data_IF_469788423907
#
_entry.id   IF_469788423907
#
_cell.length_a   1.000
_cell.length_b   1.000
_cell.length_c   1.000
_cell.angle_alpha   90.00
_cell.angle_beta   90.00
_cell.angle_gamma   90.00
#
_symmetry.space_group_name_H-M   'P 1'
#
loop_
_entity.id
_entity.type
_entity.pdbx_description
1 polymer ?
#
# COMPACT_ATOMS: atom_id res chain seq x y z
N UNK A 1 53.00 48.81 -0.01
CA UNK A 1 53.22 47.52 0.00
C UNK A 1 52.56 47.06 -1.25
N UNK A 2 52.75 47.10 -2.53
CA UNK A 2 53.25 45.41 -3.06
C UNK A 2 51.90 44.58 -3.69
N UNK A 3 51.53 44.86 -4.56
CA UNK A 3 51.73 43.58 -5.85
C UNK A 3 50.60 43.17 -5.49
N UNK A 4 50.00 42.87 -7.25
CA UNK A 4 49.79 43.30 -8.33
C UNK A 4 48.62 43.20 -8.84
N UNK A 5 48.44 44.15 -9.97
CA UNK A 5 47.83 44.02 -11.49
C UNK A 5 47.49 42.72 -12.00
N UNK A 6 46.93 42.07 -12.99
CA UNK A 6 46.09 42.69 -14.10
C UNK A 6 45.34 41.24 -14.60
N UNK A 7 44.17 41.86 -14.73
CA UNK A 7 43.42 41.25 -16.57
C UNK A 7 41.58 41.87 -16.31
N UNK A 8 41.71 43.17 -16.81
CA UNK A 8 40.79 43.91 -17.34
C UNK A 8 39.98 43.38 -18.40
N UNK A 9 39.18 43.57 -18.77
CA UNK A 9 38.19 43.18 -19.95
C UNK A 9 37.80 41.68 -20.95
N UNK A 10 36.75 41.37 -20.64
CA UNK A 10 35.81 41.35 -21.42
C UNK A 10 34.25 40.96 -20.87
N UNK A 11 33.96 41.90 -21.42
CA UNK A 11 31.72 41.60 -21.65
C UNK A 11 31.14 41.85 -20.72
N UNK A 12 30.53 43.22 -20.39
CA UNK A 12 29.05 43.13 -20.31
C UNK A 12 27.99 42.28 -19.68
N UNK A 13 27.33 41.63 -18.98
CA UNK A 13 26.36 40.39 -19.13
C UNK A 13 26.46 39.39 -18.43
N UNK A 14 26.78 38.45 -17.82
CA UNK A 14 25.36 37.53 -17.36
C UNK A 14 25.55 37.57 -15.28
N UNK A 15 24.78 38.03 -14.70
CA UNK A 15 24.57 38.04 -13.35
C UNK A 15 23.49 37.53 -13.22
N UNK A 16 22.68 37.32 -14.40
CA UNK A 16 20.90 37.11 -13.33
C UNK A 16 20.75 35.35 -13.98
N UNK A 17 20.72 34.51 -13.32
CA UNK A 17 20.41 32.86 -13.26
C UNK A 17 20.44 32.15 -11.74
N UNK A 18 20.83 32.44 -10.98
CA UNK A 18 20.49 31.43 -9.94
C UNK A 18 18.97 31.66 -9.83
N UNK A 19 17.61 30.70 -10.59
CA UNK A 19 16.57 30.55 -10.27
C UNK A 19 16.73 29.59 -8.98
N UNK A 20 16.58 30.92 -8.08
CA UNK A 20 16.37 30.06 -6.78
C UNK A 20 14.82 29.55 -6.63
N UNK A 21 14.86 28.25 -6.80
CA UNK A 21 13.24 27.63 -6.53
C UNK A 21 12.95 27.36 -5.04
N UNK A 22 12.59 28.30 -4.46
CA UNK A 22 11.91 28.69 -3.51
C UNK A 22 10.96 27.86 -3.54
N UNK A 23 11.05 26.41 -2.61
CA UNK A 23 9.76 25.81 -2.34
C UNK A 23 9.07 26.15 -1.61
N UNK A 24 7.54 26.91 -2.15
CA UNK A 24 6.36 27.11 -1.16
C UNK A 24 6.60 25.96 -0.21
N UNK A 25 6.46 26.39 1.36
CA UNK A 25 5.76 25.20 2.22
C UNK A 25 4.18 26.01 2.61
N UNK A 26 3.28 26.30 1.79
CA UNK A 26 2.44 26.90 1.92
C UNK A 26 1.54 25.85 1.42
N UNK A 27 0.43 25.18 2.63
CA UNK A 27 -0.33 24.13 2.59
C UNK A 27 -1.14 24.46 1.23
N UNK A 28 -2.17 25.78 1.32
CA UNK A 28 -2.11 26.14 0.07
C UNK A 28 -2.56 26.00 -1.40
N UNK A 29 -1.34 25.68 -1.98
CA UNK A 29 -0.86 25.36 -2.86
C UNK A 29 -1.44 23.67 -3.05
N UNK A 30 -2.12 22.34 -2.38
CA UNK A 30 -1.93 21.63 -2.38
C UNK A 30 -3.67 21.92 -2.91
N UNK A 31 -4.26 20.44 -3.48
CA UNK A 31 -5.92 20.93 -3.52
C UNK A 31 -6.75 20.58 -2.16
N UNK A 32 -7.35 21.78 -2.41
CA UNK A 32 -8.39 21.61 -1.38
C UNK A 32 -9.60 21.21 -1.10
N UNK A 33 -9.75 21.11 -3.00
CA UNK A 33 -10.97 20.79 -3.07
C UNK A 33 -11.42 19.36 -3.76
N UNK A 34 -12.02 18.54 -3.40
CA UNK A 34 -12.21 17.07 -4.48
C UNK A 34 -13.81 17.18 -4.94
N UNK A 35 -13.69 16.44 -5.65
CA UNK A 35 -15.51 16.13 -5.97
C UNK A 35 -15.76 15.24 -5.07
N UNK A 36 -17.51 15.25 -4.72
CA UNK A 36 -18.19 14.33 -3.74
C UNK A 36 -18.31 13.21 -4.24
N UNK A 37 -16.96 12.82 -4.70
CA UNK A 37 -17.00 10.94 -5.98
C UNK A 37 -16.59 10.16 -4.64
N UNK A 38 -17.70 9.04 -3.96
CA UNK A 38 -16.97 8.05 -3.33
C UNK A 38 -16.75 7.09 -3.95
N UNK A 39 -15.04 6.61 -4.01
CA UNK A 39 -14.84 5.39 -4.87
C UNK A 39 -13.04 5.47 -3.71
N UNK A 40 -13.15 4.55 -2.87
CA UNK A 40 -12.43 4.63 -2.01
C UNK A 40 -11.24 4.25 -2.14
N UNK A 41 -9.94 4.47 -1.56
CA UNK A 41 -8.73 3.92 -2.19
C UNK A 41 -8.20 3.81 -0.48
N UNK A 42 -7.20 2.24 -0.47
CA UNK A 42 -7.05 2.39 0.53
C UNK A 42 -4.75 2.90 0.33
N UNK A 43 -4.46 3.14 1.62
CA UNK A 43 -2.93 3.48 1.17
C UNK A 43 -1.74 3.60 2.21
N UNK A 44 -0.93 3.44 2.31
CA UNK A 44 -0.20 3.37 3.36
C UNK A 44 1.30 4.06 3.31
N UNK A 45 1.77 4.84 4.25
CA UNK A 45 2.95 5.23 4.17
C UNK A 45 4.29 4.20 4.80
N UNK A 46 4.02 3.24 4.78
CA UNK A 46 5.06 2.45 5.11
C UNK A 46 4.55 1.72 7.34
N UNK A 47 4.07 2.77 7.60
CA UNK A 47 3.80 2.63 8.92
C UNK A 47 2.00 2.30 9.37
N UNK A 48 1.43 3.22 8.79
CA UNK A 48 0.21 3.56 8.69
C UNK A 48 -0.63 3.11 7.67
N UNK A 49 -1.83 2.26 7.54
CA UNK A 49 -3.10 2.43 6.71
C UNK A 49 -3.91 3.24 6.71
N UNK A 50 -4.72 3.80 5.68
CA UNK A 50 -5.40 5.03 5.57
C UNK A 50 -6.09 4.57 4.04
N UNK A 51 -7.50 4.45 4.43
CA UNK A 51 -8.64 5.01 3.73
C UNK A 51 -8.74 6.31 3.11
N UNK A 52 -8.71 6.67 1.68
CA UNK A 52 -9.52 8.02 1.33
C UNK A 52 -10.82 7.70 0.65
N UNK A 53 -11.56 8.76 0.85
CA UNK A 53 -12.81 8.38 -0.24
C UNK A 53 -13.14 8.72 -1.50
N UNK A 54 -11.77 8.90 -2.20
CA UNK A 54 -11.19 9.35 -3.98
C UNK A 54 -9.82 8.84 -4.13
N UNK A 55 -9.34 9.02 -5.21
CA UNK A 55 -7.95 9.40 -5.82
C UNK A 55 -7.32 10.61 -5.03
N UNK A 56 -8.22 11.88 -5.91
CA UNK A 56 -8.44 13.30 -5.53
C UNK A 56 -8.09 13.36 -3.77
N UNK A 57 -8.48 12.56 -3.19
CA UNK A 57 -7.94 12.74 -1.62
C UNK A 57 -7.10 12.72 -1.22
N UNK A 58 -6.36 11.33 -1.40
CA UNK A 58 -5.14 10.28 -1.60
C UNK A 58 -4.15 11.93 -1.77
N UNK A 59 -4.51 11.98 -3.61
CA UNK A 59 -3.14 12.70 -4.14
C UNK A 59 -3.17 14.06 -3.20
N UNK A 60 -4.25 15.08 -2.82
CA UNK A 60 -4.44 16.44 -1.72
C UNK A 60 -3.89 15.59 -0.09
N UNK A 61 -4.02 14.83 0.26
CA UNK A 61 -3.24 14.29 0.85
C UNK A 61 -1.50 14.35 1.04
N UNK A 62 -1.07 13.48 -0.08
CA UNK A 62 0.16 13.60 -0.16
C UNK A 62 1.06 14.59 -0.93
N UNK A 63 0.34 15.48 -1.27
CA UNK A 63 0.17 16.90 -1.61
C UNK A 63 1.33 17.41 -0.50
N UNK A 64 -0.21 17.63 0.62
CA UNK A 64 0.59 18.28 2.15
C UNK A 64 1.86 17.24 2.70
N UNK A 65 1.41 15.83 2.59
CA UNK A 65 2.92 15.93 2.63
C UNK A 65 4.15 15.47 2.80
N UNK A 66 4.02 15.93 1.27
CA UNK A 66 5.54 15.79 1.14
C UNK A 66 6.31 17.26 1.47
N UNK A 67 5.02 18.50 1.20
CA UNK A 67 5.60 19.78 1.42
C UNK A 67 6.15 20.17 3.11
N UNK A 68 5.47 18.89 3.80
CA UNK A 68 5.76 18.59 4.96
C UNK A 68 7.31 17.89 5.70
N UNK A 69 7.38 17.18 4.51
CA UNK A 69 8.77 16.27 4.50
C UNK A 69 8.48 15.08 5.38
N UNK A 70 6.87 14.86 4.51
CA UNK A 70 6.53 13.29 5.70
C UNK A 70 6.72 12.25 4.50
N UNK A 71 6.56 11.03 4.60
CA UNK A 71 6.26 9.88 3.62
C UNK A 71 5.07 9.88 3.42
N UNK A 72 5.09 10.13 1.73
CA UNK A 72 3.65 9.76 1.29
C UNK A 72 2.79 8.39 1.24
N UNK A 73 1.26 8.57 1.40
CA UNK A 73 0.92 7.37 1.23
C UNK A 73 1.20 6.90 -0.18
N UNK A 74 1.31 5.17 0.00
CA UNK A 74 1.34 4.92 -1.57
C UNK A 74 0.26 3.43 -1.70
N UNK A 75 -0.48 3.75 -2.77
CA UNK A 75 -1.75 3.15 -2.76
C UNK A 75 -1.69 1.29 -2.59
N UNK A 76 -2.25 0.82 -1.63
CA UNK A 76 -2.61 -0.62 -1.55
C UNK A 76 -3.75 -0.93 -1.81
N UNK A 77 -3.71 -2.95 -1.87
CA UNK A 77 -4.53 -3.02 -1.54
C UNK A 77 -6.07 -2.88 -0.68
N UNK A 78 -7.19 -2.55 -1.17
CA UNK A 78 -8.42 -2.30 -0.41
C UNK A 78 -8.51 -3.24 0.72
N UNK A 79 -8.37 -4.45 0.93
CA UNK A 79 -8.59 -5.00 2.13
C UNK A 79 -7.75 -5.07 3.39
N UNK A 80 -6.73 -4.00 2.92
CA UNK A 80 -5.69 -3.32 4.14
C UNK A 80 -6.33 -2.49 4.70
N UNK A 81 -8.00 -1.55 4.44
CA UNK A 81 -8.52 -1.12 5.00
C UNK A 81 -9.50 -1.67 5.60
N UNK A 82 -10.30 -2.41 4.19
CA UNK A 82 -11.58 -2.80 4.65
C UNK A 82 -12.14 -4.44 5.70
N UNK A 83 -11.27 -5.21 5.27
CA UNK A 83 -11.15 -6.82 5.96
C UNK A 83 -10.82 -6.34 7.44
N UNK A 84 -11.07 -7.37 7.96
CA UNK A 84 -10.85 -7.29 9.58
C UNK A 84 -9.72 -9.09 9.56
N UNK A 85 -8.48 -8.65 10.34
CA UNK A 85 -7.60 -9.37 10.75
C UNK A 85 -7.91 -10.42 11.57
N UNK A 86 -7.78 -11.21 11.26
CA UNK A 86 -7.86 -12.74 11.96
C UNK A 86 -6.58 -13.66 11.84
N UNK A 87 -6.48 -14.36 13.28
CA UNK A 87 -5.21 -14.95 14.03
C UNK A 87 -5.85 -16.35 13.46
N UNK A 88 -6.88 -16.72 12.97
CA UNK A 88 -7.68 -18.06 12.77
C UNK A 88 -8.33 -17.95 11.89
N UNK A 89 -7.88 -18.27 10.14
CA UNK A 89 -9.00 -18.29 9.31
C UNK A 89 -10.03 -19.54 9.63
N UNK A 90 -9.41 -20.56 9.65
CA UNK A 90 -10.39 -21.94 9.84
C UNK A 90 -11.22 -21.32 10.64
N UNK A 91 -11.13 -20.57 11.70
CA UNK A 91 -12.39 -20.55 12.85
C UNK A 91 -13.30 -19.59 12.20
N UNK A 92 -12.75 -18.52 11.82
CA UNK A 92 -13.72 -17.29 11.29
C UNK A 92 -14.27 -17.86 9.83
N UNK A 93 -14.25 -18.70 9.06
CA UNK A 93 -14.91 -19.21 7.74
C UNK A 93 -15.32 -20.40 8.12
N UNK A 94 -15.90 -20.55 9.42
CA UNK A 94 -16.98 -21.11 9.62
C UNK A 94 -16.58 -22.49 9.76
N UNK A 95 -15.38 -23.04 10.74
CA UNK A 95 -14.53 -24.04 11.14
C UNK A 95 -14.36 -25.33 10.36
N UNK A 96 -13.29 -24.25 9.11
CA UNK A 96 -13.86 -25.34 8.18
C UNK A 96 -12.43 -27.03 8.30
N UNK A 97 -13.04 -27.63 7.62
CA UNK A 97 -12.17 -28.97 7.55
C UNK A 97 -11.44 -29.01 6.53
N UNK A 98 -9.95 -29.09 6.77
CA UNK A 98 -8.80 -28.85 5.53
C UNK A 98 -8.59 -30.69 5.21
N UNK A 99 -9.21 -31.30 5.39
CA UNK A 99 -9.33 -32.96 5.37
C UNK A 99 -10.00 -33.52 4.40
N UNK A 100 -11.05 -32.89 3.92
CA UNK A 100 -11.71 -32.88 2.63
C UNK A 100 -10.94 -33.98 1.79
N UNK A 101 -11.27 -35.23 1.49
CA UNK A 101 -10.71 -36.19 0.71
C UNK A 101 -10.16 -35.79 -0.55
N UNK A 102 -10.78 -34.93 -0.95
CA UNK A 102 -10.51 -34.24 -2.58
C UNK A 102 -9.27 -33.43 -2.77
N UNK A 103 -9.47 -32.41 -1.39
CA UNK A 103 -8.54 -31.76 -1.25
C UNK A 103 -7.00 -31.69 -0.43
N UNK A 104 -7.13 -32.87 0.21
CA UNK A 104 -6.34 -33.39 1.04
C UNK A 104 -4.82 -33.68 0.54
N UNK A 105 -3.89 -32.34 0.20
CA UNK A 105 -2.93 -32.36 -0.40
C UNK A 105 -1.67 -32.24 0.87
N UNK A 106 -0.82 -33.50 0.99
CA UNK A 106 0.26 -33.53 2.07
C UNK A 106 1.24 -32.01 1.71
N UNK A 107 1.31 -30.79 2.35
CA UNK A 107 2.26 -29.55 2.25
C UNK A 107 3.62 -29.97 2.88
N UNK A 108 4.66 -29.97 2.23
CA UNK A 108 5.72 -29.18 2.77
C UNK A 108 5.62 -28.68 3.75
N UNK A 109 7.02 -28.73 4.81
CA UNK A 109 7.00 -28.22 6.16
C UNK A 109 7.55 -26.27 5.94
N UNK A 110 7.83 -25.84 4.53
CA UNK A 110 8.34 -24.90 3.86
C UNK A 110 7.45 -24.01 4.72
N UNK A 111 8.29 -23.45 5.57
CA UNK A 111 7.51 -21.99 6.20
C UNK A 111 7.72 -21.08 5.09
N UNK A 112 6.39 -20.39 4.33
CA UNK A 112 6.87 -19.09 3.36
C UNK A 112 5.55 -18.46 4.20
N UNK A 113 4.89 -17.88 4.59
CA UNK A 113 4.28 -17.29 5.19
C UNK A 113 2.89 -16.48 4.23
N UNK A 114 1.84 -16.22 4.00
CA UNK A 114 1.36 -15.72 2.65
C UNK A 114 0.33 -14.82 3.79
N UNK A 115 0.19 -13.38 3.53
CA UNK A 115 -1.63 -12.63 3.83
C UNK A 115 -2.03 -12.86 2.68
N UNK A 116 -3.30 -13.57 3.47
CA UNK A 116 -4.33 -14.03 2.46
C UNK A 116 -5.59 -13.09 2.52
N UNK A 117 -7.01 -13.03 1.92
CA UNK A 117 -8.17 -12.13 2.04
C UNK A 117 -8.87 -12.76 1.36
N UNK A 118 -10.27 -12.54 1.38
CA UNK A 118 -11.47 -13.01 0.62
C UNK A 118 -12.19 -11.30 1.18
N UNK A 119 -11.74 -10.62 0.88
CA UNK A 119 -12.44 -9.38 0.88
C UNK A 119 -12.67 -8.69 2.65
N UNK A 120 -13.36 -9.95 3.45
CA UNK A 120 -14.06 -9.65 4.31
C UNK A 120 -13.14 -9.79 5.78
N UNK A 121 -12.13 -10.94 5.58
CA UNK A 121 -10.81 -11.23 6.25
C UNK A 121 -9.72 -11.62 6.07
N UNK A 122 -8.90 -10.68 6.48
CA UNK A 122 -7.39 -11.34 6.10
C UNK A 122 -6.75 -12.10 7.29
N UNK A 123 -5.55 -13.10 6.77
CA UNK A 123 -4.81 -13.90 7.85
C UNK A 123 -3.67 -14.51 7.34
N UNK A 124 -2.69 -15.17 8.11
CA UNK A 124 -1.73 -15.53 7.38
C UNK A 124 -2.01 -17.37 7.50
N UNK A 125 -1.58 -17.47 6.08
CA UNK A 125 -1.62 -19.02 6.13
C UNK A 125 0.02 -19.65 5.73
N UNK A 126 0.60 -20.48 6.03
CA UNK A 126 2.06 -20.90 6.11
C UNK A 126 2.35 -21.38 4.77
N UNK A 127 1.86 -21.33 4.24
CA UNK A 127 2.43 -21.27 2.49
C UNK A 127 1.34 -21.38 0.97
N UNK A 128 2.22 -21.41 -0.07
CA UNK A 128 1.36 -21.62 -1.51
C UNK A 128 0.48 -22.54 -1.38
N UNK A 129 0.85 -23.96 -0.60
CA UNK A 129 0.19 -24.88 -0.86
C UNK A 129 -0.89 -24.95 0.33
N UNK A 130 -0.40 -24.25 1.87
CA UNK A 130 -1.85 -23.90 2.54
C UNK A 130 -2.68 -23.59 1.76
N UNK A 131 -2.59 -22.68 0.96
CA UNK A 131 -3.52 -21.71 0.32
C UNK A 131 -4.49 -22.34 -0.57
N UNK A 132 -3.85 -23.50 -1.11
CA UNK A 132 -5.00 -23.95 -2.25
C UNK A 132 -5.60 -25.11 -1.67
N UNK A 133 -5.23 -25.97 -0.23
CA UNK A 133 -5.43 -26.70 0.74
C UNK A 133 -7.02 -25.69 1.29
N UNK A 134 -7.03 -24.60 1.72
CA UNK A 134 -8.03 -23.93 2.50
C UNK A 134 -8.96 -23.50 1.18
N UNK A 135 -8.70 -22.86 0.05
CA UNK A 135 -9.48 -22.44 -0.89
C UNK A 135 -10.59 -23.93 -1.78
N UNK A 136 -9.39 -25.09 -1.96
CA UNK A 136 -10.35 -26.34 -2.55
C UNK A 136 -11.14 -26.67 -1.23
N UNK A 137 -10.85 -26.63 -0.29
CA UNK A 137 -11.97 -26.82 1.29
C UNK A 137 -13.04 -26.24 0.92
N UNK A 138 -12.91 -24.78 1.14
CA UNK A 138 -13.79 -23.83 0.97
C UNK A 138 -14.76 -23.97 -0.54
N UNK A 139 -14.55 -24.47 -1.32
CA UNK A 139 -15.16 -24.52 -2.45
C UNK A 139 -15.75 -26.06 -2.73
N UNK A 140 -15.43 -26.89 -1.88
CA UNK A 140 -16.14 -28.15 -1.57
C UNK A 140 -17.38 -28.10 -0.28
N UNK A 141 -16.75 -27.00 0.06
CA UNK A 141 -18.38 -26.90 1.32
C UNK A 141 -19.65 -25.65 0.99
N UNK A 142 -19.26 -25.23 -0.60
CA UNK A 142 -20.25 -24.93 -1.24
C UNK A 142 -19.56 -22.92 -1.31
N UNK A 143 -18.61 -22.62 -0.73
CA UNK A 143 -18.53 -21.14 -0.92
C UNK A 143 -18.48 -20.50 -2.10
N UNK A 144 -18.71 -19.65 -2.46
CA UNK A 144 -18.78 -18.64 -3.67
C UNK A 144 -17.21 -18.69 -4.15
N UNK A 145 -16.79 -18.57 -5.37
CA UNK A 145 -15.72 -18.18 -5.67
C UNK A 145 -15.33 -16.75 -5.31
N UNK A 146 -16.14 -15.78 -5.02
CA UNK A 146 -15.83 -14.47 -4.50
C UNK A 146 -15.59 -14.77 -2.59
N UNK A 147 -15.31 -15.64 -2.20
CA UNK A 147 -15.22 -16.04 -1.02
C UNK A 147 -13.91 -16.60 -1.06
N UNK A 148 -13.63 -16.97 -1.41
CA UNK A 148 -11.87 -17.58 -1.66
C UNK A 148 -10.76 -16.76 -1.29
N UNK A 149 -9.63 -17.13 -0.48
CA UNK A 149 -8.75 -16.42 -0.29
C UNK A 149 -7.25 -16.03 -1.45
N UNK A 150 -7.48 -14.72 -1.34
CA UNK A 150 -6.33 -14.56 -2.45
C UNK A 150 -4.71 -13.86 -1.62
N UNK A 151 -4.05 -14.13 -2.48
CA UNK A 151 -2.79 -13.65 -1.56
C UNK A 151 -2.78 -12.02 -1.84
N UNK A 152 -2.21 -11.07 -0.74
CA UNK A 152 -2.29 -9.73 -0.41
C UNK A 152 -0.61 -9.48 -0.43
N UNK A 153 0.28 -10.08 -0.04
CA UNK A 153 1.40 -9.59 0.33
C UNK A 153 2.24 -11.48 0.65
N UNK A 154 3.37 -11.29 0.48
CA UNK A 154 4.56 -12.36 1.19
C UNK A 154 4.51 -11.63 2.80
N UNK A 155 4.98 -13.35 3.36
CA UNK A 155 5.51 -12.65 4.76
C UNK A 155 4.39 -12.36 6.07
N UNK A 156 3.87 -11.22 6.25
CA UNK A 156 2.73 -10.37 7.15
C UNK A 156 1.67 -9.84 6.85
N UNK A 157 0.60 -10.01 7.50
CA UNK A 157 -0.49 -9.28 7.38
C UNK A 157 -0.20 -8.11 8.93
#
# INVERSE_FOLDING_TARGET
MISQTVQVCCCLALLSGIVATTVSINETDCPQICPSVYKPVCASDGFNLKEFASDCNLKAANCRRQRNAQTVYAQTDMAWCSSEQVEDLREKLGNIKLDVAECLKPCSMIYQPLCVTNGKYRGIVSNACALETFNCALQATGAQPAALLRILRADTC
#
